data_IF_667310067967
#
_entry.id   IF_667310067967
#
_cell.length_a   1.000
_cell.length_b   1.000
_cell.length_c   1.000
_cell.angle_alpha   90.00
_cell.angle_beta   90.00
_cell.angle_gamma   90.00
#
_symmetry.space_group_name_H-M   'P 1'
#
loop_
_entity.id
_entity.type
_entity.pdbx_description
1 polymer ?
#
# COMPACT_ATOMS: atom_id res chain seq x y z
N UNK A 1 7.45 -0.49 -4.56
CA UNK A 1 7.08 0.46 -3.70
C UNK A 1 5.66 0.90 -3.77
N UNK A 2 4.35 1.54 -3.00
CA UNK A 2 3.21 2.22 -3.30
C UNK A 2 3.77 3.55 -3.34
N UNK A 3 3.03 4.20 -4.39
CA UNK A 3 3.78 5.07 -5.22
C UNK A 3 2.53 6.81 -4.79
N UNK A 4 2.40 7.43 -3.93
CA UNK A 4 1.87 8.26 -3.18
C UNK A 4 2.99 9.38 -3.41
N UNK A 5 4.09 8.90 -2.89
CA UNK A 5 4.91 10.13 -3.48
C UNK A 5 5.62 10.38 -4.78
N UNK A 6 5.84 9.69 -5.74
CA UNK A 6 5.77 10.23 -6.81
C UNK A 6 5.32 10.49 -7.96
N UNK A 7 3.94 10.54 -7.36
CA UNK A 7 2.81 11.81 -8.28
C UNK A 7 2.98 13.08 -7.91
N UNK A 8 3.81 13.26 -6.66
CA UNK A 8 4.33 14.65 -6.56
C UNK A 8 5.56 14.76 -6.67
N UNK A 9 6.33 13.67 -6.49
CA UNK A 9 7.88 14.24 -7.23
C UNK A 9 7.76 14.10 -8.56
N UNK A 10 7.11 13.59 -9.23
CA UNK A 10 7.11 13.11 -11.11
C UNK A 10 6.85 14.92 -11.96
N UNK A 11 6.78 15.90 -11.27
CA UNK A 11 6.14 17.14 -11.96
C UNK A 11 5.54 16.04 -13.71
N UNK A 12 5.82 17.02 -14.41
CA UNK A 12 5.87 16.92 -15.76
C UNK A 12 6.69 16.31 -16.18
N UNK A 13 8.09 16.23 -15.83
CA UNK A 13 9.34 15.97 -16.31
C UNK A 13 9.98 14.58 -16.34
N UNK A 14 9.30 13.66 -15.48
CA UNK A 14 9.83 12.40 -15.62
C UNK A 14 8.78 11.16 -16.33
N UNK A 15 9.51 10.41 -17.46
CA UNK A 15 8.69 9.25 -18.00
C UNK A 15 8.93 8.05 -16.92
N UNK A 16 7.85 7.17 -17.10
CA UNK A 16 7.98 6.46 -16.64
C UNK A 16 9.02 5.38 -16.66
N UNK A 17 9.53 5.18 -17.79
CA UNK A 17 10.90 4.28 -17.91
C UNK A 17 11.80 4.81 -16.88
N UNK A 18 11.96 5.92 -16.71
CA UNK A 18 13.32 6.86 -16.01
C UNK A 18 12.97 6.47 -14.56
N UNK A 19 11.81 6.62 -14.22
CA UNK A 19 11.13 6.25 -12.84
C UNK A 19 11.65 4.87 -12.52
N UNK A 20 11.17 4.01 -13.31
CA UNK A 20 11.47 2.74 -12.77
C UNK A 20 12.48 1.79 -13.22
N UNK A 21 13.17 3.15 -13.52
CA UNK A 21 15.34 2.39 -13.63
C UNK A 21 15.94 3.37 -12.63
N UNK A 22 15.47 4.48 -11.92
CA UNK A 22 16.02 4.62 -10.51
C UNK A 22 15.30 3.81 -9.42
N UNK A 23 14.23 3.17 -9.53
CA UNK A 23 13.89 2.43 -8.44
C UNK A 23 14.52 1.10 -8.37
N UNK A 24 14.80 0.47 -9.88
CA UNK A 24 15.80 -0.87 -10.01
C UNK A 24 17.14 -0.36 -9.16
N UNK A 25 17.37 0.32 -10.00
CA UNK A 25 18.97 0.76 -9.49
C UNK A 25 18.81 0.76 -8.20
N UNK A 26 17.96 1.16 -7.03
CA UNK A 26 18.19 0.88 -5.44
C UNK A 26 18.03 -0.28 -5.27
N UNK A 27 16.98 -1.41 -6.10
CA UNK A 27 17.06 -2.50 -5.40
C UNK A 27 15.84 -2.78 -5.15
N UNK A 28 14.42 -2.08 -6.13
CA UNK A 28 13.06 -2.38 -5.93
C UNK A 28 13.18 -3.27 -7.28
N UNK A 29 12.03 -4.12 -6.91
CA UNK A 29 11.41 -4.97 -8.19
C UNK A 29 10.47 -4.24 -9.05
N UNK A 30 9.86 -3.44 -8.59
CA UNK A 30 8.17 -3.29 -9.11
C UNK A 30 7.32 -2.14 -8.05
N UNK A 31 6.56 -1.83 -8.89
CA UNK A 31 5.28 -1.07 -8.04
C UNK A 31 4.41 -1.23 -7.49
N UNK A 32 3.56 -0.88 -6.73
CA UNK A 32 2.01 -1.29 -6.52
C UNK A 32 1.22 -1.20 -7.53
N UNK A 33 1.19 0.15 -8.00
CA UNK A 33 -0.34 0.37 -8.65
C UNK A 33 0.42 0.70 -10.58
N UNK A 34 -0.18 0.07 -11.53
CA UNK A 34 0.44 0.56 -12.94
C UNK A 34 -1.37 1.32 -13.16
N UNK A 35 -0.68 2.91 -12.79
CA UNK A 35 -1.71 4.00 -13.25
C UNK A 35 -2.12 4.10 -14.94
N UNK A 36 -3.09 4.16 -15.19
CA UNK A 36 -3.33 4.46 -16.76
C UNK A 36 -4.60 5.09 -17.21
N UNK A 37 -4.61 6.22 -18.00
CA UNK A 37 -5.35 6.69 -18.57
C UNK A 37 -6.71 6.10 -19.49
N UNK A 38 -6.18 5.02 -20.27
CA UNK A 38 -6.61 4.24 -21.29
C UNK A 38 -5.90 2.80 -21.41
N UNK A 39 -6.71 1.84 -22.03
CA UNK A 39 -6.21 0.77 -22.36
C UNK A 39 -4.58 1.02 -23.03
N UNK A 40 -4.87 1.91 -23.84
CA UNK A 40 -2.96 1.91 -24.78
C UNK A 40 -2.06 2.12 -23.71
N UNK A 41 -2.71 3.51 -23.18
CA UNK A 41 -1.94 3.98 -22.20
C UNK A 41 -1.17 2.49 -21.12
N UNK A 42 -2.07 1.57 -20.69
CA UNK A 42 -1.90 0.34 -19.99
C UNK A 42 -0.95 -0.40 -20.28
N UNK A 43 -1.10 -0.77 -21.34
CA UNK A 43 -0.72 -1.67 -22.72
C UNK A 43 1.01 -0.98 -22.36
N UNK A 44 1.21 0.24 -23.57
CA UNK A 44 2.41 1.01 -23.11
C UNK A 44 2.94 0.90 -21.80
N UNK A 45 2.63 1.50 -21.03
CA UNK A 45 3.29 1.31 -19.63
C UNK A 45 3.73 -0.06 -19.24
N UNK A 46 2.80 -1.18 -19.17
CA UNK A 46 3.19 -2.71 -19.13
C UNK A 46 4.46 -2.88 -19.60
N UNK A 47 4.20 -2.37 -20.99
CA UNK A 47 5.70 -3.03 -21.88
C UNK A 47 6.65 -2.44 -21.23
N UNK A 48 7.04 -1.46 -20.50
CA UNK A 48 8.26 -0.45 -19.99
C UNK A 48 8.46 -1.22 -19.17
N UNK A 49 7.95 -1.90 -17.80
CA UNK A 49 7.66 -2.58 -16.87
C UNK A 49 8.53 -4.02 -17.12
N UNK A 50 7.72 -4.69 -18.14
CA UNK A 50 8.76 -5.59 -18.90
C UNK A 50 9.91 -5.33 -19.39
N UNK A 51 10.01 -4.49 -20.11
CA UNK A 51 11.29 -4.01 -21.26
C UNK A 51 12.69 -4.08 -19.55
N UNK A 52 11.92 -3.73 -18.59
CA UNK A 52 13.24 -3.52 -17.58
C UNK A 52 13.47 -4.37 -16.19
N UNK A 53 12.51 -5.21 -16.72
CA UNK A 53 12.14 -7.00 -15.61
C UNK A 53 11.60 -6.17 -14.86
N UNK A 54 10.89 -5.69 -14.69
CA UNK A 54 10.06 -4.93 -13.21
C UNK A 54 8.85 -5.21 -13.05
N UNK A 55 8.10 -5.43 -12.44
CA UNK A 55 6.74 -5.33 -12.38
C UNK A 55 5.53 -4.92 -11.16
N UNK A 56 4.28 -4.92 -11.77
CA UNK A 56 3.36 -4.17 -10.50
C UNK A 56 2.43 -5.53 -10.31
N UNK A 57 1.59 -4.92 -9.05
CA UNK A 57 0.78 -5.66 -8.51
C UNK A 57 -0.62 -5.17 -8.54
N UNK A 58 -0.87 -4.33 -8.83
CA UNK A 58 -1.94 -4.20 -9.54
C UNK A 58 -2.35 -3.43 -10.27
N UNK A 59 -3.64 -2.96 -10.71
CA UNK A 59 -3.57 -1.40 -12.21
C UNK A 59 -4.81 -0.32 -11.12
N UNK A 60 -4.59 0.90 -11.68
CA UNK A 60 -5.70 1.84 -11.15
C UNK A 60 -5.99 2.55 -12.42
N UNK A 61 -7.23 2.44 -12.62
CA UNK A 61 -8.26 3.06 -13.72
C UNK A 61 -8.72 3.72 -13.47
N UNK A 62 -9.29 4.68 -14.33
CA UNK A 62 -10.60 5.45 -14.15
C UNK A 62 -11.93 5.58 -13.69
N UNK A 63 -12.02 3.85 -13.68
CA UNK A 63 -13.07 3.23 -12.76
C UNK A 63 -12.83 2.17 -12.69
N UNK A 64 -13.63 1.93 -11.86
CA UNK A 64 -13.64 0.26 -11.36
C UNK A 64 -13.83 -1.17 -11.79
N UNK A 65 -14.78 -0.85 -12.88
CA UNK A 65 -14.84 -1.87 -14.08
C UNK A 65 -13.73 -2.38 -14.33
N UNK A 66 -12.93 -1.07 -15.04
CA UNK A 66 -12.26 -1.17 -16.05
C UNK A 66 -10.30 -1.47 -15.70
N UNK A 67 -10.51 -1.25 -13.73
CA UNK A 67 -9.54 -1.62 -12.85
C UNK A 67 -9.62 -3.05 -13.14
N UNK A 68 -11.23 -3.76 -12.66
CA UNK A 68 -10.53 -5.44 -12.49
C UNK A 68 -10.51 -5.76 -13.92
N UNK A 69 -10.94 -5.40 -15.04
CA UNK A 69 -10.31 -6.10 -16.34
C UNK A 69 -9.00 -6.00 -16.75
N UNK A 70 -8.33 -4.51 -16.03
CA UNK A 70 -6.57 -4.66 -16.61
C UNK A 70 -5.96 -5.35 -15.38
N UNK A 71 -6.52 -5.53 -14.21
CA UNK A 71 -6.13 -6.25 -13.49
C UNK A 71 -5.66 -7.85 -13.71
N UNK A 72 -7.04 -8.62 -13.74
CA UNK A 72 -7.26 -9.73 -14.46
C UNK A 72 -6.13 -10.05 -15.70
N UNK A 73 -6.57 -8.63 -16.82
CA UNK A 73 -5.82 -9.21 -18.17
C UNK A 73 -3.82 -9.28 -17.74
N UNK A 74 -3.74 -8.22 -16.72
CA UNK A 74 -2.32 -8.14 -16.26
C UNK A 74 -2.33 -9.44 -15.13
N UNK A 75 -2.99 -10.66 -15.00
CA UNK A 75 -2.69 -11.62 -14.27
C UNK A 75 -2.36 -10.92 -12.62
N UNK A 76 -2.40 -9.57 -12.45
CA UNK A 76 -2.32 -9.13 -11.18
C UNK A 76 -3.22 -9.84 -10.08
N UNK A 77 -3.89 -9.93 -8.45
CA UNK A 77 -3.71 -10.60 -7.84
C UNK A 77 -4.84 -9.91 -7.25
N UNK A 78 -4.95 -8.46 -7.07
CA UNK A 78 -6.18 -7.59 -5.96
C UNK A 78 -6.24 -6.08 -6.98
N UNK A 79 -7.28 -5.65 -6.32
CA UNK A 79 -8.11 -4.16 -6.82
C UNK A 79 -8.32 -3.54 -5.56
N UNK A 80 -7.96 -2.44 -5.04
CA UNK A 80 -8.43 -1.68 -4.23
C UNK A 80 -9.61 -1.44 -3.85
N UNK A 81 -10.30 -1.59 -2.22
CA UNK A 81 -11.47 -1.01 -2.20
C UNK A 81 -11.29 0.71 -2.17
N UNK A 82 -12.01 1.26 -2.97
CA UNK A 82 -12.37 2.78 -3.20
C UNK A 82 -12.95 3.05 -2.88
N UNK A 83 -13.98 3.07 -1.88
CA UNK A 83 -15.41 3.67 -1.74
C UNK A 83 -15.57 4.53 -1.32
N UNK A 84 -16.72 5.65 -1.49
CA UNK A 84 -16.63 6.88 -1.02
C UNK A 84 -18.26 6.58 -0.22
N UNK A 85 -18.01 6.84 1.08
CA UNK A 85 -19.57 6.76 1.89
C UNK A 85 -18.93 6.78 3.53
N UNK A 86 -19.60 7.89 4.09
CA UNK A 86 -19.59 8.41 5.59
C UNK A 86 -19.86 7.02 6.58
N UNK A 87 -21.10 5.81 5.95
CA UNK A 87 -21.18 5.04 6.81
C UNK A 87 -21.04 3.74 6.75
N UNK A 88 -20.22 3.02 7.85
CA UNK A 88 -19.23 1.72 8.36
C UNK A 88 -20.04 0.69 7.68
N UNK A 89 -21.64 0.40 7.94
CA UNK A 89 -22.07 -0.55 7.31
C UNK A 89 -22.66 -0.27 6.41
N UNK A 90 -22.56 0.56 5.45
CA UNK A 90 -22.57 0.82 3.87
C UNK A 90 -21.70 0.74 3.44
N UNK A 91 -20.18 1.19 3.88
CA UNK A 91 -19.29 0.56 3.41
C UNK A 91 -18.87 -0.82 3.30
N UNK A 92 -19.32 -1.60 4.34
CA UNK A 92 -19.06 -3.23 4.42
C UNK A 92 -19.85 -3.97 3.24
N UNK A 93 -21.04 -3.06 3.08
CA UNK A 93 -21.89 -4.30 2.13
C UNK A 93 -21.34 -3.95 0.96
N UNK A 94 -21.27 -2.76 0.46
CA UNK A 94 -20.65 -2.18 -1.08
C UNK A 94 -19.27 -2.95 -0.74
N UNK A 95 -18.38 -3.39 0.01
CA UNK A 95 -17.05 -4.17 -0.16
C UNK A 95 -17.30 -5.47 -0.35
N UNK A 96 -18.12 -6.05 0.29
CA UNK A 96 -18.73 -7.57 -0.12
C UNK A 96 -19.49 -7.80 -1.47
N UNK A 97 -19.51 -6.54 -1.98
CA UNK A 97 -20.40 -6.63 -3.25
C UNK A 97 -19.40 -6.85 -4.25
N UNK A 98 -18.08 -5.70 -4.16
CA UNK A 98 -16.73 -5.40 -4.91
C UNK A 98 -16.67 -6.84 -4.68
N UNK A 99 -16.37 -7.67 -3.45
CA UNK A 99 -15.03 -8.64 -3.28
C UNK A 99 -15.75 -9.58 -4.27
N UNK A 100 -17.47 -9.92 -4.21
CA UNK A 100 -18.00 -10.73 -5.44
C UNK A 100 -17.37 -10.48 -6.64
N UNK A 101 -17.49 -9.46 -7.02
CA UNK A 101 -17.41 -9.03 -8.20
C UNK A 101 -15.98 -9.66 -8.63
N UNK A 102 -14.99 -8.84 -7.77
CA UNK A 102 -13.18 -9.28 -8.04
C UNK A 102 -13.42 -10.93 -8.01
N UNK A 103 -14.13 -11.61 -7.62
CA UNK A 103 -13.79 -13.22 -7.23
C UNK A 103 -14.12 -14.12 -8.51
N UNK A 104 -15.14 -13.11 -9.12
CA UNK A 104 -15.51 -14.21 -10.59
C UNK A 104 -14.57 -13.81 -11.41
N UNK A 105 -13.47 -12.51 -11.71
CA UNK A 105 -12.52 -12.29 -12.05
C UNK A 105 -11.26 -13.04 -11.47
N UNK A 106 -11.25 -14.35 -10.85
CA UNK A 106 -10.41 -14.24 -10.39
C UNK A 106 -9.00 -13.21 -9.14
N UNK A 107 -9.71 -12.32 -8.94
CA UNK A 107 -9.10 -11.40 -8.05
C UNK A 107 -9.59 -11.06 -6.45
N UNK A 108 -9.05 -10.69 -5.76
CA UNK A 108 -9.24 -10.45 -4.38
C UNK A 108 -9.52 -8.65 -4.35
N UNK A 109 -11.06 -8.35 -3.86
CA UNK A 109 -10.90 -6.66 -3.65
C UNK A 109 -10.08 -7.05 -1.62
N UNK A 110 -9.28 -6.03 -1.98
CA UNK A 110 -8.17 -5.41 -0.61
C UNK A 110 -8.41 -4.12 -0.26
N UNK A 111 -8.85 -3.97 1.28
CA UNK A 111 -8.82 -2.73 1.77
C UNK A 111 -7.46 -1.95 2.68
N UNK A 112 -7.30 -0.98 2.16
CA UNK A 112 -6.05 -0.10 2.53
C UNK A 112 -6.22 0.22 3.97
N UNK A 113 -6.29 0.04 5.00
CA UNK A 113 -6.04 0.45 6.50
C UNK A 113 -5.21 1.74 6.54
N UNK A 114 -6.10 2.86 6.68
CA UNK A 114 -5.68 4.47 6.62
C UNK A 114 -5.92 5.46 7.34
N UNK A 115 -5.17 6.20 8.12
CA UNK A 115 -5.39 7.17 9.41
C UNK A 115 -6.80 8.06 8.46
N UNK A 116 -7.48 8.69 9.10
CA UNK A 116 -8.68 9.68 8.90
C UNK A 116 -9.83 8.49 7.58
N UNK A 117 -9.40 7.37 7.75
CA UNK A 117 -10.64 6.38 6.85
C UNK A 117 -11.46 5.85 7.67
N UNK A 118 -12.63 5.08 7.65
CA UNK A 118 -13.84 4.61 7.98
C UNK A 118 -12.72 3.39 8.45
N UNK A 119 -12.13 2.84 8.42
CA UNK A 119 -11.25 1.72 9.34
C UNK A 119 -9.29 2.14 9.41
N UNK A 120 -9.51 2.93 10.53
CA UNK A 120 -8.38 3.91 10.88
C UNK A 120 -7.59 2.59 12.06
N UNK A 121 -8.56 2.09 12.96
CA UNK A 121 -8.11 2.03 14.39
C UNK A 121 -8.65 0.37 14.25
N UNK A 122 -7.58 -0.31 15.43
CA UNK A 122 -7.79 -1.88 15.21
C UNK A 122 -8.68 -2.13 15.09
N UNK A 123 -9.43 -1.49 16.09
CA UNK A 123 -10.76 -2.16 16.19
C UNK A 123 -11.87 -1.97 15.05
N UNK A 124 -11.96 -0.74 14.25
CA UNK A 124 -12.37 -1.06 12.94
C UNK A 124 -12.06 -1.84 11.94
N UNK A 125 -10.39 -2.26 12.23
CA UNK A 125 -9.75 -3.01 11.09
C UNK A 125 -10.64 -4.38 11.23
N UNK A 126 -10.22 -4.77 12.20
CA UNK A 126 -11.04 -6.19 12.80
C UNK A 126 -12.20 -6.44 12.68
N UNK A 127 -13.25 -5.09 12.53
CA UNK A 127 -14.75 -5.88 13.01
C UNK A 127 -15.07 -5.32 11.26
N UNK A 128 -14.09 -4.73 10.17
CA UNK A 128 -13.98 -4.78 8.74
C UNK A 128 -14.40 -6.44 8.58
N UNK A 129 -12.85 -7.17 8.71
CA UNK A 129 -12.14 -8.44 8.44
C UNK A 129 -13.18 -9.23 8.92
N UNK A 130 -14.04 -9.33 9.95
CA UNK A 130 -15.06 -9.69 10.33
C UNK A 130 -16.48 -9.90 9.76
N UNK A 131 -16.56 -8.70 9.08
CA UNK A 131 -17.91 -8.48 8.08
C UNK A 131 -17.75 -8.79 6.57
N UNK A 132 -16.57 -8.25 6.05
CA UNK A 132 -16.18 -8.63 4.73
C UNK A 132 -15.26 -9.84 4.30
N UNK A 133 -15.57 -11.15 5.07
CA UNK A 133 -14.60 -12.39 5.08
C UNK A 133 -13.99 -12.63 3.89
N UNK A 134 -14.57 -11.78 2.61
CA UNK A 134 -13.95 -12.42 1.45
C UNK A 134 -12.99 -11.25 0.55
N UNK A 135 -13.24 -10.21 1.71
CA UNK A 135 -12.08 -8.85 0.92
C UNK A 135 -10.57 -9.26 2.13
N UNK A 136 -9.41 -9.06 0.84
CA UNK A 136 -8.09 -8.98 1.93
C UNK A 136 -7.89 -7.33 2.02
N UNK A 137 -6.76 -7.70 2.40
CA UNK A 137 -5.87 -6.62 3.26
C UNK A 137 -4.86 -6.36 2.85
N UNK A 138 -4.54 -4.85 1.86
CA UNK A 138 -3.64 -4.21 1.93
C UNK A 138 -2.93 -3.99 3.59
N UNK A 139 -1.77 -4.47 4.14
CA UNK A 139 -1.87 -4.00 5.83
C UNK A 139 -0.87 -2.61 5.54
N UNK A 140 -1.13 -1.75 6.08
CA UNK A 140 -0.46 -0.77 6.24
C UNK A 140 0.24 -0.07 7.93
N UNK A 141 1.72 -0.47 7.58
CA UNK A 141 1.94 -0.36 9.28
C UNK A 141 1.90 0.64 10.31
N UNK A 142 2.44 1.74 9.16
CA UNK A 142 2.57 3.36 10.36
C UNK A 142 1.22 3.85 10.77
N UNK A 143 0.13 3.62 9.35
CA UNK A 143 -1.04 3.89 9.86
C UNK A 143 -1.70 3.36 10.92
N UNK A 144 -1.53 1.64 10.87
CA UNK A 144 -2.20 1.30 11.88
C UNK A 144 -1.32 1.29 13.17
N UNK A 145 -0.54 1.73 13.22
CA UNK A 145 0.50 2.38 14.73
C UNK A 145 0.52 3.13 15.27
N UNK A 146 0.08 4.44 14.35
CA UNK A 146 -0.03 5.95 14.46
C UNK A 146 -1.43 6.23 15.15
N UNK A 147 -2.70 5.23 14.97
CA UNK A 147 -3.35 4.91 15.53
C UNK A 147 -4.03 4.19 16.96
N UNK A 148 -2.60 3.61 17.56
CA UNK A 148 -2.37 2.71 18.63
C UNK A 148 -2.62 1.50 18.29
N UNK A 149 -2.42 0.91 17.10
CA UNK A 149 -3.05 0.06 16.53
C UNK A 149 -1.74 -0.94 17.00
N UNK A 150 -1.60 -2.66 17.43
CA UNK A 150 -0.65 -3.42 17.43
C UNK A 150 -0.52 -4.21 16.01
N UNK A 151 0.53 -3.55 15.40
CA UNK A 151 1.34 -4.30 13.73
C UNK A 151 1.35 -5.93 14.26
N UNK A 152 2.32 -6.48 15.21
CA UNK A 152 2.51 -7.33 15.34
C UNK A 152 1.79 -8.64 15.05
N UNK A 153 0.60 -7.81 15.76
CA UNK A 153 -0.85 -9.00 16.11
C UNK A 153 -1.43 -9.61 15.31
N UNK A 154 -1.59 -7.86 14.47
CA UNK A 154 -2.51 -7.78 12.92
C UNK A 154 -1.53 -9.03 12.38
N UNK A 155 -0.55 -8.92 11.84
CA UNK A 155 0.38 -9.34 11.20
C UNK A 155 0.50 -10.87 11.39
N UNK A 156 0.35 -11.21 12.95
CA UNK A 156 0.39 -12.63 13.33
C UNK A 156 -0.88 -12.97 12.91
N UNK A 157 -2.26 -12.47 13.32
CA UNK A 157 -3.47 -12.92 13.15
C UNK A 157 -4.48 -12.84 12.01
N UNK A 158 -4.02 -12.24 10.50
CA UNK A 158 -4.76 -12.28 9.41
C UNK A 158 -3.39 -12.14 8.63
N UNK A 159 -2.38 -12.87 8.36
CA UNK A 159 -1.54 -13.32 7.44
C UNK A 159 -1.93 -13.71 6.28
N UNK A 160 -3.42 -14.58 6.56
CA UNK A 160 -3.75 -15.22 5.04
C UNK A 160 -5.10 -14.43 4.97
N UNK A 161 -4.96 -13.22 4.91
CA UNK A 161 -6.12 -12.21 4.60
C UNK A 161 -5.08 -10.99 4.04
N UNK A 162 -4.06 -11.04 4.30
CA UNK A 162 -2.92 -10.03 3.70
C UNK A 162 -2.40 -10.02 2.10
N UNK A 163 -2.94 -9.01 1.18
CA UNK A 163 -2.34 -9.61 -0.18
C UNK A 163 -1.37 -8.64 -0.57
N UNK A 164 -1.24 -7.77 0.07
CA UNK A 164 0.09 -6.72 0.45
C UNK A 164 0.42 -5.85 1.29
N UNK A 165 1.74 -5.46 1.99
CA UNK A 165 2.21 -5.36 2.91
C UNK A 165 3.17 -3.47 2.57
N UNK A 166 2.25 -2.40 2.87
CA UNK A 166 2.51 -0.87 3.01
C UNK A 166 3.47 -1.20 4.08
N UNK A 167 5.01 -1.31 4.18
CA UNK A 167 6.09 -0.93 5.12
C UNK A 167 6.04 0.72 4.86
N UNK A 168 5.66 1.52 6.33
CA UNK A 168 5.39 3.01 6.28
C UNK A 168 5.88 3.06 7.76
N UNK A 169 6.66 4.52 7.56
CA UNK A 169 7.31 5.08 8.92
C UNK A 169 6.35 6.55 9.58
N UNK A 170 6.35 6.75 10.66
CA UNK A 170 5.86 8.11 11.20
C UNK A 170 6.53 8.99 12.05
N UNK A 171 7.04 10.42 11.38
CA UNK A 171 7.43 10.84 12.58
C UNK A 171 6.48 11.91 13.25
N UNK A 172 6.24 11.56 14.73
CA UNK A 172 5.61 12.86 15.19
C UNK A 172 6.03 13.80 15.16
N UNK A 173 5.75 15.39 15.08
CA UNK A 173 6.94 16.65 15.04
C UNK A 173 5.68 17.34 16.29
N UNK A 174 4.46 17.61 16.34
CA UNK A 174 3.65 18.31 17.33
C UNK A 174 2.68 17.28 18.01
N UNK A 175 3.38 16.46 18.92
CA UNK A 175 2.46 15.53 20.26
C UNK A 175 1.28 16.29 20.95
N UNK A 176 1.12 17.56 20.91
CA UNK A 176 -0.08 18.32 21.69
C UNK A 176 -1.36 18.23 20.40
N UNK A 177 -0.73 17.84 19.08
CA UNK A 177 -2.32 17.68 17.94
C UNK A 177 -2.81 16.33 17.95
N UNK A 178 -3.81 16.47 17.98
CA UNK A 178 -4.93 15.27 18.29
C UNK A 178 -4.53 13.98 16.94
N UNK A 179 -5.04 12.93 16.99
CA UNK A 179 -5.13 11.88 15.40
C UNK A 179 -6.06 12.50 14.39
N UNK A 180 -7.16 13.70 14.88
CA UNK A 180 -8.19 13.99 14.11
C UNK A 180 -7.16 15.13 13.00
N UNK A 181 -6.10 15.43 13.92
CA UNK A 181 -5.88 16.48 13.06
C UNK A 181 -4.40 15.48 12.34
N UNK A 182 -4.38 14.57 12.18
CA UNK A 182 -3.14 13.69 11.73
C UNK A 182 -2.01 14.70 10.76
N UNK A 183 -2.02 15.27 9.87
CA UNK A 183 -1.15 15.61 8.72
C UNK A 183 -0.77 16.71 9.54
N UNK A 184 -1.61 17.73 10.69
CA UNK A 184 -0.56 18.39 11.34
C UNK A 184 0.47 17.79 12.78
N UNK A 185 -0.23 17.02 12.67
CA UNK A 185 0.38 15.89 14.03
C UNK A 185 1.95 15.69 13.82
N UNK A 186 2.41 15.30 12.27
CA UNK A 186 3.79 14.43 12.25
C UNK A 186 3.30 14.31 10.39
N UNK A 187 4.40 13.55 10.34
CA UNK A 187 4.73 13.13 8.49
C UNK A 187 4.99 11.96 8.42
N UNK A 188 4.65 11.28 7.45
CA UNK A 188 5.74 9.91 6.99
C UNK A 188 7.23 10.51 6.58
N UNK A 189 7.79 9.44 7.09
CA UNK A 189 9.48 9.45 7.30
C UNK A 189 9.89 8.21 6.31
N UNK A 190 11.19 8.24 6.49
CA UNK A 190 11.96 6.57 5.89
C UNK A 190 11.95 5.90 7.12
N UNK A 191 11.71 4.67 6.27
CA UNK A 191 11.75 3.47 7.66
C UNK A 191 12.97 3.12 8.47
N UNK A 192 12.59 3.63 9.70
CA UNK A 192 13.67 3.76 10.96
C UNK A 192 13.73 5.00 11.45
N UNK A 193 13.23 5.99 11.04
CA UNK A 193 13.22 7.68 11.28
C UNK A 193 12.40 7.69 11.91
N UNK A 194 11.27 6.92 12.47
CA UNK A 194 10.20 7.25 12.89
C UNK A 194 10.27 7.06 14.31
N UNK A 195 9.80 7.59 15.25
CA UNK A 195 9.44 7.87 16.50
C UNK A 195 7.95 7.51 17.63
N UNK A 196 7.34 7.09 17.13
CA UNK A 196 5.93 6.20 17.26
C UNK A 196 6.33 4.72 17.94
N UNK A 197 7.65 4.37 18.03
CA UNK A 197 7.76 2.51 18.32
C UNK A 197 7.57 1.60 17.28
N UNK A 198 7.36 1.56 16.20
CA UNK A 198 6.93 0.69 15.27
C UNK A 198 8.15 0.30 14.69
N UNK A 199 8.25 -0.95 15.35
CA UNK A 199 9.42 -1.90 14.68
C UNK A 199 9.30 -2.78 13.12
N UNK A 200 9.16 -2.16 12.15
CA UNK A 200 8.68 -2.47 10.97
C UNK A 200 9.73 -4.08 10.57
N UNK A 201 10.79 -3.95 11.09
CA UNK A 201 11.34 -5.21 11.03
C UNK A 201 10.91 -6.31 11.91
N UNK A 202 10.72 -6.24 12.80
CA UNK A 202 9.99 -7.45 13.77
C UNK A 202 8.48 -7.56 13.02
N UNK A 203 7.86 -6.79 12.61
CA UNK A 203 6.57 -7.16 11.57
C UNK A 203 6.48 -7.41 10.46
N UNK A 204 7.72 -7.68 9.47
CA UNK A 204 8.34 -8.81 8.33
C UNK A 204 8.64 -10.07 8.98
N UNK A 205 9.87 -10.06 10.00
CA UNK A 205 10.01 -11.15 10.33
C UNK A 205 9.11 -12.44 10.80
N UNK A 206 7.53 -11.60 11.70
CA UNK A 206 6.50 -12.36 11.77
C UNK A 206 5.31 -13.01 10.61
N UNK A 207 5.53 -11.58 9.87
CA UNK A 207 4.83 -12.03 8.42
C UNK A 207 5.51 -13.43 7.38
N UNK A 208 6.71 -13.51 7.62
CA UNK A 208 7.98 -14.41 6.75
C UNK A 208 7.66 -15.66 7.61
N UNK A 209 7.45 -15.52 9.07
CA UNK A 209 7.72 -16.83 9.70
C UNK A 209 6.11 -17.63 9.70
N UNK A 210 5.04 -16.51 9.28
CA UNK A 210 4.10 -16.87 9.23
C UNK A 210 3.71 -17.70 7.76
N UNK A 211 4.62 -17.51 6.78
CA UNK A 211 4.73 -17.87 5.51
C UNK A 211 3.96 -17.02 4.36
N UNK A 212 4.04 -15.65 4.68
CA UNK A 212 3.48 -14.48 3.70
C UNK A 212 4.88 -14.29 2.38
N UNK A 213 4.52 -14.75 1.59
CA UNK A 213 5.02 -14.59 0.67
C UNK A 213 4.95 -13.45 -0.80
N UNK A 214 3.88 -12.40 -0.31
CA UNK A 214 2.85 -11.43 -1.25
C UNK A 214 4.16 -10.57 -1.14
N UNK A 215 3.76 -9.19 -1.87
CA UNK A 215 4.16 -7.86 -2.27
C UNK A 215 3.98 -7.12 -0.80
N UNK A 216 5.54 -6.59 -1.13
CA UNK A 216 6.29 -5.95 0.20
C UNK A 216 6.44 -4.22 -0.11
N UNK A 217 5.62 -3.09 -0.30
CA UNK A 217 5.96 -1.79 -0.67
C UNK A 217 6.18 -1.23 0.23
N UNK A 218 7.65 -0.38 0.46
CA UNK A 218 7.66 0.86 1.32
C UNK A 218 6.86 1.77 0.25
N UNK A 219 6.07 2.53 1.03
CA UNK A 219 5.50 3.55 0.72
C UNK A 219 5.85 4.76 1.61
N UNK A 220 6.13 5.95 1.14
CA UNK A 220 6.57 7.39 1.84
C UNK A 220 5.75 8.44 1.10
N UNK A 221 4.37 9.00 1.90
CA UNK A 221 3.92 10.19 1.14
C UNK A 221 4.58 11.56 1.54
N UNK A 222 5.66 11.58 2.00
CA UNK A 222 6.58 12.90 2.33
C UNK A 222 7.58 12.73 2.06
N UNK A 223 8.58 13.69 1.26
CA UNK A 223 9.54 13.40 0.84
C UNK A 223 9.99 14.78 1.64
N UNK A 224 11.56 15.08 2.48
CA UNK A 224 12.04 16.31 2.47
C UNK A 224 13.45 16.76 1.75
N UNK A 225 13.78 15.24 0.92
CA UNK A 225 14.96 15.08 -0.47
C UNK A 225 14.07 15.00 -1.36
N UNK A 226 15.51 14.97 -1.89
CA UNK A 226 15.38 13.52 -3.05
C UNK A 226 14.44 12.51 -3.06
N UNK A 227 13.49 11.97 -3.80
CA UNK A 227 12.76 10.81 -3.38
C UNK A 227 13.38 9.74 -3.70
N UNK A 228 14.05 9.63 -4.69
CA UNK A 228 14.49 8.24 -4.93
C UNK A 228 15.98 8.21 -3.62
N UNK A 229 16.19 9.35 -3.25
CA UNK A 229 17.16 8.85 -1.54
C UNK A 229 16.52 8.86 -0.81
N UNK A 230 15.34 8.98 -0.54
CA UNK A 230 14.52 8.72 1.12
C UNK A 230 13.66 7.36 0.65
N UNK A 231 13.76 7.41 -0.51
CA UNK A 231 13.54 5.41 -0.93
C UNK A 231 14.96 5.05 -0.53
N UNK A 232 15.91 4.97 -1.18
CA UNK A 232 16.97 4.59 -0.58
C UNK A 232 17.46 4.14 0.76
N UNK A 233 17.19 4.68 1.52
CA UNK A 233 17.69 4.92 3.16
C UNK A 233 16.57 3.63 3.28
N UNK A 234 15.00 4.14 2.97
CA UNK A 234 14.17 2.85 3.67
C UNK A 234 14.67 1.75 2.78
N UNK A 235 14.98 1.33 1.57
CA UNK A 235 15.56 0.00 0.79
C UNK A 235 16.86 -0.72 1.74
N UNK A 236 18.02 0.44 2.55
CA UNK A 236 19.34 0.04 3.18
C UNK A 236 18.58 -0.38 4.53
N UNK A 237 17.36 0.50 5.08
CA UNK A 237 16.87 -0.29 6.74
C UNK A 237 16.56 -1.62 6.55
N UNK A 238 15.90 -2.13 5.00
CA UNK A 238 15.19 -3.30 5.09
C UNK A 238 16.28 -4.61 4.90
N UNK A 239 17.16 -3.90 3.83
CA UNK A 239 18.54 -4.89 4.02
C UNK A 239 18.93 -5.06 5.01
N UNK A 240 19.78 -4.29 6.05
CA UNK A 240 20.32 -4.00 6.81
C UNK A 240 19.43 -4.98 8.47
N UNK A 241 18.13 -5.15 8.08
CA UNK A 241 17.37 -6.45 8.87
C UNK A 241 17.36 -7.67 8.04
N UNK A 242 17.61 -8.12 6.74
CA UNK A 242 17.71 -9.08 6.61
C UNK A 242 16.89 -9.26 5.39
N UNK A 243 16.57 -8.35 4.83
CA UNK A 243 14.88 -8.28 3.30
C UNK A 243 16.25 -7.33 2.57
#
# INVERSE_FOLDING_TARGET
>A
MADYGMNVWDGACFDIERRLLGLKEIGYEGTERLTASSSDDAIRKSAVYRKLGMDHATCSAPDIQTEILWTAGFRKAYVWISLRTGDFGVFCRQANILAEACLRAGLQAALHNHLGSLVESQQQLEEFLARCPKCALIFDTAHLAAANGNCLEIAKKYTNRIVAVHLKDWLVTNPGIGLEKWPQRGRFCELGAGNIGLDNAAVMKALVKAGYDGWVFVEQDTHLQEPLKDLSISRQYLRQSGF
#
